data_IF_047877475218
#
_entry.id   IF_047877475218
#
_cell.length_a   1.000
_cell.length_b   1.000
_cell.length_c   1.000
_cell.angle_alpha   90.00
_cell.angle_beta   90.00
_cell.angle_gamma   90.00
#
_symmetry.space_group_name_H-M   'P 1'
#
loop_
_entity.id
_entity.type
_entity.pdbx_description
1 polymer ?
#
# COMPACT_ATOMS: atom_id res chain seq x y z
N UNK A 1 15.83 3.45 -21.46
CA UNK A 1 14.36 3.28 -20.63
C UNK A 1 13.85 2.56 -19.82
N UNK A 2 12.90 2.26 -19.06
CA UNK A 2 12.55 1.66 -18.17
C UNK A 2 11.27 0.74 -18.09
N UNK A 3 11.04 -0.67 -17.92
CA UNK A 3 9.81 -0.88 -17.80
C UNK A 3 8.55 -0.56 -16.82
N UNK A 4 7.64 -0.22 -17.68
CA UNK A 4 6.35 0.49 -16.93
C UNK A 4 5.62 -0.90 -16.38
N UNK A 5 5.20 -0.47 -15.21
CA UNK A 5 4.12 -1.49 -14.78
C UNK A 5 3.33 -0.84 -13.65
N UNK A 6 1.70 -0.92 -13.69
CA UNK A 6 0.83 -0.27 -12.72
C UNK A 6 0.06 -1.46 -12.75
N UNK A 7 -0.91 -1.35 -11.48
CA UNK A 7 -2.36 -1.98 -11.33
C UNK A 7 -3.36 -1.76 -11.59
N UNK A 8 -4.27 -2.35 -12.49
CA UNK A 8 -5.41 -2.31 -13.09
C UNK A 8 -6.46 -2.64 -12.26
N UNK A 9 -6.27 -4.01 -11.75
CA UNK A 9 -7.19 -4.65 -10.94
C UNK A 9 -7.08 -5.60 -9.83
N UNK A 10 -7.75 -5.60 -8.52
CA UNK A 10 -7.81 -6.26 -7.75
C UNK A 10 -9.04 -6.98 -7.50
N UNK A 11 -8.60 -8.30 -7.29
CA UNK A 11 -9.63 -9.23 -6.51
C UNK A 11 -9.64 -9.91 -5.39
N UNK A 12 -10.40 -9.41 -3.89
CA UNK A 12 -10.18 -9.86 -2.74
C UNK A 12 -11.11 -10.73 -2.40
N UNK A 13 -10.56 -12.23 -1.99
CA UNK A 13 -11.52 -13.13 -1.36
C UNK A 13 -10.79 -13.49 0.15
N UNK A 14 -12.38 -13.77 1.32
CA UNK A 14 -11.71 -14.22 2.78
C UNK A 14 -10.37 -13.35 3.21
N UNK A 15 -10.24 -12.09 2.76
CA UNK A 15 -9.78 -10.85 3.77
C UNK A 15 -9.70 -10.67 4.37
N UNK A 16 -9.96 -10.90 6.02
CA UNK A 16 -10.67 -10.17 6.94
C UNK A 16 -11.77 -9.71 6.85
N UNK A 17 -12.38 -9.46 7.31
CA UNK A 17 -14.44 -9.33 6.68
C UNK A 17 -14.43 -9.02 5.62
N UNK A 18 -13.85 -9.23 4.37
CA UNK A 18 -13.88 -9.08 2.86
C UNK A 18 -14.50 -10.63 2.23
N UNK A 19 -15.36 -11.19 2.21
CA UNK A 19 -15.80 -12.26 1.25
C UNK A 19 -15.52 -12.61 0.22
N UNK A 20 -16.21 -11.40 -0.08
CA UNK A 20 -15.97 -11.05 -1.65
C UNK A 20 -15.55 -9.75 -1.89
N UNK A 21 -14.31 -8.77 -2.78
CA UNK A 21 -14.44 -7.04 -3.18
C UNK A 21 -14.05 -7.38 -4.28
N UNK A 22 -13.93 -6.82 -5.28
CA UNK A 22 -13.06 -6.46 -6.40
C UNK A 22 -13.04 -4.98 -7.04
N UNK A 23 -12.07 -4.26 -6.82
CA UNK A 23 -12.22 -2.68 -7.27
C UNK A 23 -11.06 -2.79 -8.77
N UNK A 24 -10.89 -1.50 -9.54
CA UNK A 24 -10.28 -1.68 -10.52
C UNK A 24 -10.12 0.44 -10.65
N UNK A 25 -8.61 0.60 -11.29
CA UNK A 25 -8.26 2.02 -11.32
C UNK A 25 -8.76 2.60 -12.76
N UNK A 26 -8.91 3.57 -12.76
CA UNK A 26 -8.76 4.23 -14.52
C UNK A 26 -7.77 3.78 -15.00
N UNK A 27 -6.06 3.72 -15.25
CA UNK A 27 -5.33 3.53 -15.91
C UNK A 27 -5.65 2.44 -16.81
N UNK A 28 -5.51 2.62 -17.71
CA UNK A 28 -4.77 1.89 -19.39
C UNK A 28 -4.12 2.04 -19.98
N UNK A 29 -3.33 1.78 -21.40
CA UNK A 29 -2.55 2.21 -21.99
C UNK A 29 -2.28 3.31 -22.48
N UNK A 30 -3.33 3.84 -22.57
CA UNK A 30 -3.51 5.22 -23.42
C UNK A 30 -2.99 6.49 -22.77
N UNK A 31 -3.81 6.59 -21.05
CA UNK A 31 -3.41 7.17 -20.31
C UNK A 31 -2.41 6.81 -19.02
N UNK A 32 -1.29 5.50 -19.65
CA UNK A 32 -0.36 4.98 -18.40
C UNK A 32 0.34 5.71 -17.47
N UNK A 33 0.67 6.99 -18.36
CA UNK A 33 1.69 8.10 -17.40
C UNK A 33 0.51 9.28 -16.63
N UNK A 34 -0.76 9.09 -16.32
CA UNK A 34 -1.66 9.72 -15.80
C UNK A 34 -1.70 9.37 -14.05
N UNK A 35 -1.76 10.42 -13.40
CA UNK A 35 -2.09 10.45 -12.16
C UNK A 35 -3.39 8.98 -12.16
N UNK A 36 -3.20 8.69 -10.51
CA UNK A 36 -4.42 7.52 -10.08
C UNK A 36 -4.50 7.55 -8.91
N UNK A 37 -5.53 7.91 -8.49
CA UNK A 37 -5.99 8.75 -7.39
C UNK A 37 -7.42 7.83 -6.61
N UNK A 38 -7.23 6.62 -5.93
CA UNK A 38 -7.94 5.71 -5.55
C UNK A 38 -8.48 6.07 -4.30
N UNK A 39 -9.45 6.42 -3.55
CA UNK A 39 -9.81 6.69 -2.37
C UNK A 39 -11.00 5.37 -1.49
N UNK A 40 -10.63 4.93 -0.39
CA UNK A 40 -11.68 4.06 0.01
C UNK A 40 -12.57 4.19 1.13
N UNK A 41 -14.13 4.40 0.94
CA UNK A 41 -14.40 5.20 1.89
C UNK A 41 -15.29 4.48 2.48
N UNK A 42 -15.94 4.48 4.14
CA UNK A 42 -16.86 3.96 4.29
C UNK A 42 -17.11 4.01 6.15
N UNK A 43 -17.85 2.94 6.87
CA UNK A 43 -18.31 2.79 8.26
C UNK A 43 -16.79 2.49 8.87
N UNK A 44 -16.49 2.53 9.96
CA UNK A 44 -15.55 1.86 10.77
C UNK A 44 -15.87 0.38 10.74
N UNK A 45 -15.16 -0.98 10.68
CA UNK A 45 -14.83 -2.21 10.40
C UNK A 45 -15.61 -2.36 8.76
N UNK A 46 -16.07 -1.60 7.55
CA UNK A 46 -16.44 -2.34 6.16
C UNK A 46 -15.58 -2.60 5.99
N UNK A 47 -14.11 -2.73 6.25
CA UNK A 47 -13.28 -3.69 5.30
C UNK A 47 -12.32 -2.78 4.30
N UNK A 48 -12.19 -1.30 4.47
CA UNK A 48 -11.45 -0.31 4.36
C UNK A 48 -9.88 -0.75 4.30
N UNK A 49 -9.70 -1.02 5.46
CA UNK A 49 -7.97 -1.76 5.77
C UNK A 49 -7.76 -2.90 5.44
N UNK A 50 -8.83 -3.66 5.13
CA UNK A 50 -8.88 -5.03 4.39
C UNK A 50 -7.79 -4.97 2.95
N UNK A 51 -8.30 -3.63 2.37
CA UNK A 51 -7.41 -3.05 0.96
C UNK A 51 -6.06 -2.51 1.36
N UNK A 52 -5.76 -2.14 2.42
CA UNK A 52 -4.23 -1.72 2.67
C UNK A 52 -3.58 -3.20 3.14
N UNK A 53 -4.21 -4.11 3.71
CA UNK A 53 -3.86 -5.51 4.40
C UNK A 53 -3.88 -6.16 2.99
N UNK A 54 -4.63 -6.57 2.12
CA UNK A 54 -3.96 -6.79 0.50
C UNK A 54 -2.84 -6.45 0.21
N UNK A 55 -2.38 -5.46 0.20
CA UNK A 55 -0.85 -4.98 -0.47
C UNK A 55 0.13 -5.01 1.02
N UNK A 56 -0.41 -5.14 1.95
CA UNK A 56 0.71 -5.62 2.87
C UNK A 56 1.04 -7.12 2.86
N UNK A 57 0.21 -8.15 2.10
CA UNK A 57 0.44 -9.30 2.02
C UNK A 57 1.18 -9.11 0.56
N UNK A 58 1.55 -8.73 -0.28
CA UNK A 58 1.90 -8.44 -2.07
C UNK A 58 3.09 -8.32 -1.03
N UNK A 59 3.92 -7.08 -0.92
CA UNK A 59 5.05 -6.70 -0.23
C UNK A 59 5.66 -7.65 0.52
N UNK A 60 4.76 -8.35 1.27
CA UNK A 60 5.79 -9.49 2.15
C UNK A 60 5.51 -10.66 1.05
N UNK A 61 5.51 -11.06 0.30
CA UNK A 61 5.35 -11.93 -0.89
C UNK A 61 7.08 -11.86 -1.23
N UNK A 62 6.38 -10.02 -2.11
CA UNK A 62 7.51 -10.03 -3.15
C UNK A 62 8.85 -10.06 -2.39
N UNK A 63 9.04 -9.39 -1.04
CA UNK A 63 10.50 -9.47 0.03
C UNK A 63 10.73 -10.65 0.27
N UNK A 64 9.87 -12.06 -0.31
CA UNK A 64 10.39 -13.18 0.52
C UNK A 64 10.13 -13.02 1.80
N UNK A 65 9.35 -12.05 2.55
CA UNK A 65 9.53 -12.44 3.73
C UNK A 65 8.42 -13.30 4.32
N UNK A 66 8.74 -14.00 5.73
CA UNK A 66 7.72 -15.29 6.37
C UNK A 66 6.29 -14.49 6.62
N UNK A 67 5.27 -15.08 5.87
CA UNK A 67 3.98 -14.92 6.18
C UNK A 67 3.48 -14.96 7.41
N UNK A 68 4.01 -15.85 8.46
CA UNK A 68 3.86 -16.13 10.06
C UNK A 68 4.26 -14.63 10.30
N UNK A 69 4.85 -13.61 9.90
CA UNK A 69 5.36 -11.94 10.36
C UNK A 69 3.97 -11.23 10.58
N UNK A 70 3.18 -11.78 10.00
CA UNK A 70 1.79 -11.11 9.85
C UNK A 70 1.06 -11.12 11.13
N UNK A 71 1.12 -10.80 12.35
CA UNK A 71 0.47 -11.40 13.56
C UNK A 71 -0.80 -10.79 13.75
N UNK A 72 -1.80 -10.27 12.69
CA UNK A 72 -3.27 -10.25 12.74
C UNK A 72 -3.79 -10.98 12.02
N UNK A 73 -4.98 -11.80 12.51
CA UNK A 73 -6.01 -12.82 11.39
C UNK A 73 -6.04 -11.78 10.35
N UNK A 74 -5.37 -12.54 9.55
CA UNK A 74 -5.71 -11.96 7.80
C UNK A 74 -6.35 -12.70 7.07
N UNK A 75 -6.79 -14.21 6.98
CA UNK A 75 -8.45 -14.67 6.82
C UNK A 75 -9.28 -14.38 7.20
N UNK A 76 -10.52 -14.94 6.98
CA UNK A 76 -11.94 -14.32 7.46
C UNK A 76 -12.04 -15.68 8.12
N UNK A 77 -12.50 -15.54 9.30
CA UNK A 77 -13.02 -16.11 10.50
C UNK A 77 -13.95 -17.16 10.41
N UNK A 78 -14.93 -17.44 9.14
CA UNK A 78 -15.26 -18.62 8.67
C UNK A 78 -14.76 -19.23 7.42
N UNK A 79 -13.24 -18.63 7.31
CA UNK A 79 -12.80 -18.97 6.08
C UNK A 79 -11.72 -20.16 6.16
N UNK A 80 -10.97 -21.11 5.29
CA UNK A 80 -9.94 -21.82 5.89
C UNK A 80 -8.72 -21.36 4.98
N UNK A 81 -8.46 -20.22 3.92
CA UNK A 81 -7.81 -19.78 3.07
C UNK A 81 -8.44 -18.04 2.47
N UNK A 82 -7.45 -17.36 2.53
CA UNK A 82 -7.64 -16.25 1.67
C UNK A 82 -7.02 -15.97 0.20
N UNK A 83 -8.02 -15.73 -0.73
CA UNK A 83 -7.57 -15.51 -1.88
C UNK A 83 -7.12 -13.80 -2.37
N UNK A 84 -5.82 -13.31 -2.76
CA UNK A 84 -5.59 -12.29 -4.21
C UNK A 84 -5.37 -12.09 -4.99
N UNK A 85 -6.12 -11.91 -5.89
CA UNK A 85 -5.70 -11.69 -7.83
C UNK A 85 -5.42 -9.94 -7.94
N UNK A 86 -4.64 -9.88 -8.48
CA UNK A 86 -3.70 -8.63 -8.91
C UNK A 86 -3.95 -8.50 -10.35
N UNK A 87 -4.29 -7.88 -11.77
CA UNK A 87 -4.46 -7.64 -13.31
C UNK A 87 -3.26 -6.39 -12.95
N UNK A 88 -1.93 -6.55 -13.32
CA UNK A 88 -1.42 -5.59 -13.91
C UNK A 88 -1.50 -4.96 -15.39
N UNK A 89 -1.23 -4.06 -15.82
CA UNK A 89 -0.77 -3.36 -17.09
C UNK A 89 0.94 -2.88 -17.07
N UNK A 90 1.36 -3.34 -18.36
CA UNK A 90 2.71 -3.29 -18.36
C UNK A 90 3.29 -2.67 -19.71
N UNK A 91 4.53 -2.04 -19.87
CA UNK A 91 4.29 -1.41 -21.07
C UNK A 91 5.72 -1.57 -21.00
N UNK A 92 6.72 -2.53 -21.97
CA UNK A 92 7.93 -2.92 -22.04
C UNK A 92 8.89 -1.59 -22.69
N UNK A 93 10.08 -1.87 -22.70
CA UNK A 93 11.19 -0.87 -23.30
C UNK A 93 10.60 -0.74 -25.25
N UNK A 94 10.46 -1.83 -25.46
CA UNK A 94 10.19 -2.31 -26.51
C UNK A 94 8.57 -2.11 -27.08
N UNK A 95 8.33 -1.39 -26.41
CA UNK A 95 6.80 -0.47 -26.81
C UNK A 95 5.68 -1.89 -26.88
N UNK A 96 6.04 -3.04 -26.51
CA UNK A 96 4.94 -4.12 -26.38
C UNK A 96 4.11 -4.30 -24.78
N UNK A 97 2.71 -4.31 -24.92
CA UNK A 97 2.29 -4.08 -24.11
C UNK A 97 1.36 -5.18 -23.32
N UNK A 98 1.31 -5.54 -22.31
CA UNK A 98 0.74 -6.62 -21.66
C UNK A 98 0.12 -6.67 -20.41
N UNK A 99 -0.96 -7.67 -20.34
CA UNK A 99 -1.73 -7.95 -19.07
C UNK A 99 -0.77 -9.05 -18.47
N UNK A 100 -1.25 -8.83 -17.08
CA UNK A 100 0.29 -9.99 -16.36
C UNK A 100 -1.52 -10.34 -14.60
N UNK A 101 -1.40 -11.18 -14.85
CA UNK A 101 -2.31 -11.69 -13.99
C UNK A 101 -1.60 -12.51 -12.62
N UNK A 102 -1.68 -11.74 -11.54
CA UNK A 102 -0.58 -12.78 -10.34
C UNK A 102 -2.25 -12.89 -9.52
N UNK A 103 -1.56 -14.24 -8.97
CA UNK A 103 -3.00 -15.01 -8.32
C UNK A 103 -2.37 -15.80 -7.00
N UNK A 104 -2.98 -15.35 -5.96
CA UNK A 104 -2.17 -16.00 -4.78
C UNK A 104 -3.40 -16.58 -3.34
N UNK A 105 -3.01 -17.83 -3.12
CA UNK A 105 -4.27 -18.44 -2.20
C UNK A 105 -3.28 -18.79 -0.87
N UNK A 106 -3.64 -18.09 0.28
CA UNK A 106 -3.23 -18.39 1.78
C UNK A 106 -4.15 -18.89 2.54
N UNK A 107 -3.66 -20.69 2.91
CA UNK A 107 -3.64 -21.60 3.87
C UNK A 107 -3.36 -20.97 5.06
N UNK A 108 -4.13 -21.99 5.73
CA UNK A 108 -4.27 -21.59 7.33
C UNK A 108 -4.02 -23.13 7.49
N UNK A 109 -2.58 -23.22 7.87
CA UNK A 109 -2.37 -25.05 9.01
C UNK A 109 -2.78 -24.71 10.32
N UNK A 110 -2.71 -26.29 11.19
CA UNK A 110 -2.99 -26.40 12.44
C UNK A 110 -3.17 -25.57 13.77
N UNK A 111 -2.11 -24.82 13.33
CA UNK A 111 -1.27 -23.99 14.36
C UNK A 111 -1.45 -22.91 14.05
N UNK A 112 -2.65 -22.45 13.01
CA UNK A 112 -3.01 -20.37 12.64
C UNK A 112 -1.54 -20.31 12.02
N UNK A 113 -0.86 -20.99 11.64
CA UNK A 113 0.13 -20.28 10.84
C UNK A 113 0.27 -20.10 9.68
N UNK A 114 0.72 -18.96 8.39
CA UNK A 114 0.09 -19.30 7.19
C UNK A 114 0.95 -19.70 6.22
N UNK A 115 0.57 -20.41 4.83
CA UNK A 115 1.06 -20.86 3.89
C UNK A 115 0.40 -20.49 2.47
N UNK A 116 1.65 -20.53 1.49
CA UNK A 116 1.30 -20.65 0.22
C UNK A 116 0.77 -21.65 -0.21
N UNK A 117 -0.67 -21.76 -0.48
CA UNK A 117 -1.58 -22.80 -1.19
C UNK A 117 -1.42 -22.67 -2.73
N UNK A 118 -1.61 -21.47 -3.30
CA UNK A 118 -1.58 -21.29 -4.29
C UNK A 118 -0.55 -20.35 -5.28
N UNK A 119 -0.18 -20.25 -6.07
CA UNK A 119 0.47 -19.08 -6.43
C UNK A 119 0.80 -19.17 -8.25
N UNK A 120 0.67 -18.04 -8.75
CA UNK A 120 0.12 -18.46 -10.15
C UNK A 120 0.16 -16.90 -10.72
N UNK A 121 0.94 -16.82 -11.72
CA UNK A 121 1.64 -15.92 -12.69
C UNK A 121 1.12 -15.89 -13.99
N UNK A 122 0.19 -15.26 -14.81
CA UNK A 122 -0.38 -15.15 -16.17
C UNK A 122 0.23 -14.12 -16.76
N UNK A 123 -0.05 -14.34 -17.96
CA UNK A 123 -0.02 -12.89 -18.95
C UNK A 123 -1.18 -12.98 -20.35
N UNK A 124 -1.30 -11.99 -20.73
CA UNK A 124 -1.61 -12.01 -22.19
C UNK A 124 -1.23 -10.67 -22.95
N UNK A 125 -0.78 -10.62 -24.09
CA UNK A 125 -0.46 -9.58 -24.80
C UNK A 125 -1.55 -8.26 -25.19
N UNK A 126 -1.23 -6.86 -24.81
CA UNK A 126 -2.54 -6.05 -25.06
C UNK A 126 -2.72 -6.24 -27.50
N UNK A 127 -3.44 -7.29 -27.46
CA UNK A 127 -4.05 -7.76 -28.91
C UNK A 127 -5.32 -8.64 -28.85
N UNK A 128 -6.40 -7.82 -29.85
CA UNK A 128 -8.01 -8.63 -30.27
C UNK A 128 -7.67 -10.06 -29.65
N UNK A 129 -8.51 -10.92 -29.55
CA UNK A 129 -8.59 -12.52 -29.19
C UNK A 129 -6.73 -13.24 -28.14
N UNK A 130 -6.21 -12.47 -27.84
CA UNK A 130 -5.03 -13.14 -27.08
C UNK A 130 -5.63 -13.72 -26.00
N UNK A 131 -5.26 -15.00 -25.46
CA UNK A 131 -5.53 -15.72 -24.61
C UNK A 131 -4.01 -15.92 -23.35
N UNK A 132 -4.75 -15.77 -22.01
CA UNK A 132 -3.44 -15.62 -20.92
C UNK A 132 -2.88 -17.22 -21.01
N UNK A 133 -1.51 -16.66 -21.08
CA UNK A 133 -0.59 -17.37 -21.36
C UNK A 133 0.47 -18.16 -19.71
N UNK A 134 0.27 -19.07 -18.95
CA UNK A 134 0.88 -19.53 -17.83
C UNK A 134 2.90 -19.11 -18.01
N UNK A 135 3.03 -18.10 -17.07
CA UNK A 135 4.64 -17.95 -16.70
C UNK A 135 4.87 -18.92 -15.69
N UNK A 136 4.34 -18.80 -14.84
CA UNK A 136 4.53 -19.92 -13.20
C UNK A 136 3.19 -20.57 -13.03
N UNK A 137 3.44 -21.50 -12.32
CA UNK A 137 2.03 -21.91 -11.11
C UNK A 137 2.80 -22.52 -10.35
N UNK A 138 2.69 -22.33 -8.93
CA UNK A 138 2.28 -23.65 -7.96
C UNK A 138 0.68 -23.74 -7.57
N UNK A 139 0.37 -25.43 -7.22
CA UNK A 139 -0.45 -25.56 -6.65
C UNK A 139 -0.40 -26.98 -6.47
N UNK A 140 -1.10 -27.40 -5.22
CA UNK A 140 -1.33 -28.61 -4.14
C UNK A 140 0.03 -29.45 -5.03
N UNK A 141 1.33 -28.79 -4.37
CA UNK A 141 2.99 -29.34 -4.57
C UNK A 141 3.36 -29.44 -5.83
N UNK A 142 2.19 -28.96 -6.98
CA UNK A 142 2.96 -29.07 -8.14
C UNK A 142 3.13 -27.82 -9.06
N UNK A 143 4.81 -27.95 -9.15
CA UNK A 143 5.26 -26.29 -9.86
C UNK A 143 5.47 -27.01 -11.19
N UNK A 144 4.92 -25.83 -12.14
CA UNK A 144 4.93 -26.18 -13.38
C UNK A 144 5.64 -24.50 -13.77
N UNK A 145 6.56 -24.56 -15.07
CA UNK A 145 6.80 -23.23 -15.71
C UNK A 145 6.11 -23.47 -16.90
N UNK A 146 5.41 -22.40 -17.37
CA UNK A 146 4.26 -22.14 -18.18
C UNK A 146 3.26 -23.15 -18.42
N UNK A 147 3.53 -24.62 -19.00
CA UNK A 147 2.51 -25.66 -19.37
C UNK A 147 3.67 -27.30 -18.67
N UNK A 148 4.72 -27.10 -18.86
CA UNK A 148 5.56 -28.31 -18.19
C UNK A 148 6.07 -28.13 -16.94
N UNK A 149 5.87 -29.67 -16.21
CA UNK A 149 6.12 -29.47 -14.61
C UNK A 149 7.70 -29.95 -14.78
N UNK A 150 8.36 -29.46 -13.62
CA UNK A 150 9.49 -30.34 -12.72
C UNK A 150 10.31 -31.51 -13.43
N UNK A 151 9.77 -32.46 -13.86
CA UNK A 151 9.84 -33.77 -14.54
C UNK A 151 10.62 -33.49 -15.30
N UNK A 152 10.01 -32.65 -16.45
CA UNK A 152 10.57 -32.95 -17.94
C UNK A 152 12.03 -31.97 -17.81
N UNK A 153 12.34 -31.41 -16.88
CA UNK A 153 13.89 -30.95 -16.67
C UNK A 153 14.86 -31.35 -16.65
N UNK A 154 15.90 -30.99 -16.85
CA UNK A 154 17.04 -31.86 -16.68
C UNK A 154 17.52 -31.77 -15.30
N UNK A 155 18.26 -33.11 -14.59
CA UNK A 155 18.36 -33.11 -13.06
C UNK A 155 18.61 -31.99 -12.75
N UNK A 156 19.99 -31.00 -13.22
CA UNK A 156 20.37 -30.39 -12.39
C UNK A 156 19.35 -29.16 -11.79
N UNK A 157 18.86 -28.61 -13.17
CA UNK A 157 17.54 -27.77 -13.11
C UNK A 157 16.37 -28.20 -12.26
N UNK A 158 16.42 -29.10 -12.32
CA UNK A 158 15.58 -30.04 -11.32
C UNK A 158 15.17 -29.81 -10.10
N UNK A 159 16.70 -30.78 -9.86
CA UNK A 159 16.91 -30.14 -8.22
C UNK A 159 16.64 -29.50 -7.69
N UNK A 160 17.54 -27.65 -8.30
CA UNK A 160 17.43 -26.85 -7.65
C UNK A 160 16.37 -26.41 -7.86
N UNK A 161 15.17 -26.41 -8.60
CA UNK A 161 14.01 -25.80 -8.33
C UNK A 161 13.51 -26.62 -7.21
N UNK A 162 13.72 -27.97 -7.25
CA UNK A 162 12.54 -28.78 -5.97
C UNK A 162 13.55 -28.16 -4.61
N UNK A 163 14.42 -27.78 -4.49
CA UNK A 163 15.01 -27.11 -3.55
C UNK A 163 14.55 -25.71 -2.93
N UNK A 164 14.76 -24.60 -4.12
CA UNK A 164 13.87 -23.71 -3.87
C UNK A 164 12.84 -23.73 -3.30
N UNK A 165 11.89 -24.60 -3.80
CA UNK A 165 10.63 -25.03 -3.14
C UNK A 165 10.32 -24.88 -2.06
N UNK A 166 11.02 -26.40 -1.29
CA UNK A 166 11.11 -27.20 -0.28
C UNK A 166 11.57 -25.90 1.18
N UNK A 167 12.97 -25.15 -0.12
CA UNK A 167 12.75 -23.37 1.27
C UNK A 167 11.57 -22.93 1.23
N UNK A 168 11.43 -22.14 0.45
CA UNK A 168 10.17 -21.29 0.55
C UNK A 168 8.99 -22.03 1.08
N UNK A 169 8.66 -23.32 0.93
CA UNK A 169 7.81 -23.48 1.91
C UNK A 169 7.70 -23.45 3.32
N UNK A 170 9.21 -24.19 3.79
CA UNK A 170 9.80 -24.51 4.81
C UNK A 170 9.54 -22.52 5.65
N UNK A 171 10.11 -21.89 5.01
CA UNK A 171 10.38 -20.50 5.43
C UNK A 171 8.50 -19.55 5.14
N UNK A 172 7.92 -20.16 4.68
CA UNK A 172 6.20 -19.76 4.15
C UNK A 172 6.72 -18.46 3.75
N UNK A 173 7.19 -18.27 2.65
CA UNK A 173 7.62 -17.19 1.84
C UNK A 173 6.73 -17.39 0.36
N UNK A 174 6.62 -16.41 -0.61
CA UNK A 174 6.69 -16.28 -1.69
C UNK A 174 7.31 -17.95 -2.60
N UNK A 175 6.41 -18.86 -3.57
CA UNK A 175 7.35 -20.07 -3.81
C UNK A 175 7.86 -19.63 -5.59
N UNK A 176 7.38 -18.48 -5.97
CA UNK A 176 6.72 -18.52 -7.63
C UNK A 176 8.51 -17.07 -7.48
N UNK A 177 8.46 -16.55 -6.44
CA UNK A 177 9.55 -14.99 -6.57
C UNK A 177 10.94 -15.35 -5.90
N UNK A 178 10.71 -16.91 -5.86
CA UNK A 178 12.52 -17.31 -4.87
C UNK A 178 13.75 -17.15 -6.17
N UNK A 179 14.60 -15.98 -5.09
CA UNK A 179 15.65 -15.77 -5.95
C UNK A 179 16.63 -17.11 -6.93
N UNK A 180 16.67 -18.24 -5.50
CA UNK A 180 17.11 -19.30 -6.57
C UNK A 180 16.67 -20.03 -7.60
N UNK A 181 15.08 -19.76 -8.08
CA UNK A 181 14.29 -19.87 -9.10
C UNK A 181 14.65 -18.90 -10.01
N UNK A 182 15.69 -17.87 -10.36
CA UNK A 182 15.93 -17.04 -11.73
C UNK A 182 16.97 -17.82 -12.79
N UNK A 183 18.09 -18.32 -11.97
CA UNK A 183 18.54 -19.38 -12.91
C UNK A 183 17.67 -20.41 -13.71
N UNK A 184 16.84 -21.23 -13.16
CA UNK A 184 15.67 -21.79 -13.77
C UNK A 184 14.73 -21.07 -15.05
N UNK A 185 14.02 -20.07 -14.30
CA UNK A 185 13.28 -18.80 -15.30
C UNK A 185 14.18 -18.67 -16.30
N UNK A 186 15.03 -18.12 -16.26
CA UNK A 186 16.31 -17.68 -17.37
C UNK A 186 16.24 -18.57 -18.49
N UNK A 187 16.41 -20.45 -18.57
CA UNK A 187 16.63 -21.10 -19.13
C UNK A 187 15.56 -21.51 -20.03
N UNK A 188 14.31 -21.52 -19.11
CA UNK A 188 12.78 -22.33 -19.58
C UNK A 188 12.06 -20.61 -20.07
N UNK A 189 11.75 -19.87 -19.17
CA UNK A 189 11.51 -18.68 -20.24
C UNK A 189 11.70 -17.87 -21.36
N UNK A 190 10.85 -17.31 -22.09
CA UNK A 190 11.76 -16.53 -23.21
C UNK A 190 12.25 -15.27 -22.71
N UNK A 191 12.42 -14.38 -23.32
CA UNK A 191 13.21 -13.39 -22.84
C UNK A 191 11.62 -12.77 -22.37
N UNK A 192 10.89 -11.98 -23.04
CA UNK A 192 9.65 -11.54 -23.12
C UNK A 192 8.84 -11.99 -21.49
N UNK A 193 9.03 -12.99 -21.62
CA UNK A 193 8.03 -13.57 -20.30
C UNK A 193 8.94 -13.26 -19.11
N UNK A 194 10.26 -13.53 -18.83
CA UNK A 194 10.96 -13.45 -18.24
C UNK A 194 11.32 -11.86 -17.88
N UNK A 195 11.47 -10.95 -18.85
CA UNK A 195 11.01 -9.63 -18.30
C UNK A 195 9.90 -9.30 -17.73
N UNK A 196 8.57 -9.91 -18.30
CA UNK A 196 7.75 -9.96 -17.59
C UNK A 196 7.12 -10.13 -16.12
N UNK A 197 7.95 -11.53 -15.83
CA UNK A 197 8.71 -11.65 -14.45
C UNK A 197 9.32 -10.70 -13.71
N UNK A 198 10.22 -10.20 -13.82
CA UNK A 198 10.94 -9.30 -13.47
C UNK A 198 10.05 -7.86 -13.65
N UNK A 199 9.29 -7.37 -14.15
CA UNK A 199 8.41 -6.13 -13.82
C UNK A 199 7.64 -6.14 -12.45
N UNK A 200 7.07 -7.29 -12.17
CA UNK A 200 6.94 -7.50 -10.87
C UNK A 200 7.91 -7.39 -9.63
N UNK A 201 9.22 -8.32 -9.66
CA UNK A 201 9.96 -8.92 -8.58
C UNK A 201 10.63 -7.02 -8.52
N UNK A 202 11.14 -6.35 -9.67
CA UNK A 202 11.68 -5.20 -9.64
C UNK A 202 11.11 -4.07 -9.83
N UNK A 203 10.16 -3.67 -10.51
CA UNK A 203 10.18 -2.64 -11.11
C UNK A 203 8.38 -2.18 -10.21
N UNK A 204 7.60 -3.42 -9.86
CA UNK A 204 6.46 -2.65 -9.14
C UNK A 204 7.08 -2.86 -7.38
N UNK A 205 7.84 -3.88 -7.49
CA UNK A 205 8.29 -3.96 -5.76
C UNK A 205 9.17 -2.99 -5.58
N UNK A 206 9.44 -2.39 -6.47
CA UNK A 206 10.11 -0.85 -5.95
C UNK A 206 9.25 0.08 -6.31
N UNK A 207 8.49 0.44 -6.69
CA UNK A 207 7.08 1.42 -7.33
C UNK A 207 6.15 1.04 -5.82
N UNK A 208 6.14 0.23 -5.57
CA UNK A 208 5.28 -0.26 -3.83
C UNK A 208 5.64 0.83 -3.08
N UNK A 209 4.54 1.58 -2.30
CA UNK A 209 5.12 1.89 -0.91
C UNK A 209 4.30 2.13 -0.21
N UNK A 210 3.85 1.33 1.34
CA UNK A 210 2.92 1.07 2.35
C UNK A 210 3.08 2.20 3.78
N UNK A 211 2.25 3.27 3.81
CA UNK A 211 1.78 3.67 4.67
C UNK A 211 0.72 3.42 6.01
N UNK A 212 1.19 2.43 6.99
CA UNK A 212 0.01 2.06 7.84
C UNK A 212 -0.55 3.02 9.04
N UNK A 213 -1.60 2.92 9.58
CA UNK A 213 -2.06 4.30 10.50
C UNK A 213 -1.62 3.81 11.83
N UNK A 214 -0.70 2.71 11.75
CA UNK A 214 0.30 2.08 13.08
C UNK A 214 1.12 3.31 13.22
N UNK A 215 1.57 4.12 11.82
CA UNK A 215 2.89 4.15 11.96
C UNK A 215 2.79 5.65 12.37
N UNK A 216 1.71 6.07 12.20
CA UNK A 216 1.06 7.73 12.21
C UNK A 216 0.74 7.37 14.27
N UNK A 217 0.42 6.46 14.54
CA UNK A 217 0.06 6.66 15.71
C UNK A 217 1.34 6.30 16.68
N UNK A 218 2.59 5.79 16.02
CA UNK A 218 4.18 6.72 16.80
C UNK A 218 3.79 7.91 17.01
N UNK A 219 4.08 8.77 15.88
CA UNK A 219 4.34 10.10 15.50
C UNK A 219 2.81 10.91 16.93
N UNK A 220 1.38 10.35 16.80
CA UNK A 220 0.91 11.02 17.69
C UNK A 220 0.90 10.50 19.03
N UNK A 221 1.89 9.59 19.63
CA UNK A 221 2.15 8.97 21.00
C UNK A 221 3.23 9.89 21.41
N UNK A 222 4.48 10.78 20.49
CA UNK A 222 5.85 11.09 20.63
C UNK A 222 6.44 10.70 20.78
N UNK A 223 6.76 9.15 20.23
CA UNK A 223 7.71 8.14 20.77
C UNK A 223 9.13 7.88 19.52
N UNK A 224 8.37 8.49 18.07
CA UNK A 224 9.04 8.01 17.16
C UNK A 224 8.28 9.44 15.36
N UNK A 225 8.73 9.61 14.78
CA UNK A 225 8.55 10.69 14.13
C UNK A 225 8.78 8.94 12.59
N UNK A 226 8.07 8.68 12.07
CA UNK A 226 8.01 7.75 10.54
C UNK A 226 8.00 8.38 9.56
N UNK A 227 10.04 8.52 9.09
CA UNK A 227 10.02 9.53 7.92
C UNK A 227 9.67 8.67 6.65
N UNK A 228 9.37 8.35 5.89
CA UNK A 228 9.18 7.66 4.57
C UNK A 228 9.96 8.41 3.56
N UNK A 229 11.06 7.26 3.01
CA UNK A 229 11.90 7.78 1.70
C UNK A 229 11.37 7.14 0.29
N UNK A 230 11.34 7.58 -0.71
CA UNK A 230 11.13 7.31 -2.07
C UNK A 230 12.49 8.01 -2.51
N UNK A 231 13.59 7.47 -2.61
CA UNK A 231 14.33 7.24 -3.54
C UNK A 231 14.99 6.50 -4.62
N UNK A 232 15.61 6.56 -5.53
CA UNK A 232 16.11 5.41 -6.71
C UNK A 232 17.19 4.46 -5.99
N UNK A 233 17.33 4.82 -4.95
CA UNK A 233 18.53 3.37 -4.56
C UNK A 233 18.21 3.31 -3.08
N UNK A 234 17.25 3.99 -2.25
CA UNK A 234 16.56 3.66 -1.32
C UNK A 234 15.04 4.05 -0.95
N UNK A 235 14.92 2.91 -0.59
CA UNK A 235 13.38 3.18 0.12
C UNK A 235 12.78 2.33 1.58
N UNK A 236 11.61 2.99 2.12
CA UNK A 236 11.37 2.42 3.17
C UNK A 236 11.00 3.64 4.71
N UNK A 237 11.32 3.24 5.82
CA UNK A 237 10.44 4.22 6.95
C UNK A 237 11.77 4.57 7.88
N UNK A 238 12.57 5.95 7.59
CA UNK A 238 13.52 5.92 8.92
C UNK A 238 12.82 6.40 10.09
N UNK A 239 13.13 5.64 10.96
CA UNK A 239 12.51 5.81 12.64
C UNK A 239 12.96 7.16 12.88
N UNK A 240 12.85 8.40 12.78
CA UNK A 240 13.29 9.55 12.99
C UNK A 240 12.80 9.76 14.77
N UNK A 241 14.28 9.55 15.64
CA UNK A 241 13.62 9.90 17.22
C UNK A 241 14.10 11.43 17.58
N UNK A 242 13.13 12.35 17.57
CA UNK A 242 13.26 13.61 17.85
C UNK A 242 12.56 13.99 19.16
N UNK A 243 12.63 12.65 19.82
CA UNK A 243 11.72 12.98 21.44
C UNK A 243 12.33 12.50 22.57
N UNK A 244 13.65 11.41 22.71
CA UNK A 244 14.03 11.35 23.40
C UNK A 244 16.08 11.49 23.43
N UNK A 245 16.06 12.27 24.09
CA UNK A 245 17.63 12.41 24.14
C UNK A 245 18.90 11.47 24.64
N UNK A 246 18.02 10.15 24.89
CA UNK A 246 18.78 9.25 25.55
C UNK A 246 19.98 8.29 24.52
N UNK A 247 19.35 8.19 23.19
CA UNK A 247 19.34 7.47 22.12
C UNK A 247 19.43 8.30 20.78
N UNK A 248 20.51 8.73 20.20
CA UNK A 248 20.75 9.54 18.73
C UNK A 248 20.15 8.18 17.70
N UNK A 249 19.21 8.60 16.69
CA UNK A 249 19.67 8.20 15.81
C UNK A 249 20.95 8.03 15.28
N UNK A 250 21.71 6.89 14.46
CA UNK A 250 23.19 7.12 14.17
C UNK A 250 22.76 6.56 12.09
N UNK A 251 22.65 7.72 11.01
CA UNK A 251 22.91 7.51 10.06
C UNK A 251 24.13 6.62 9.33
N UNK A 252 23.92 6.25 8.47
CA UNK A 252 25.61 6.07 7.46
C UNK A 252 25.91 7.28 6.97
N UNK A 253 27.16 7.43 6.51
CA UNK A 253 27.11 8.71 5.48
C UNK A 253 25.99 9.09 4.48
N UNK A 254 25.73 7.74 3.60
CA UNK A 254 24.87 7.52 2.73
C UNK A 254 23.79 7.87 2.72
N UNK A 255 22.80 7.50 4.04
CA UNK A 255 21.63 7.97 3.72
C UNK A 255 21.66 9.23 4.13
N UNK A 256 22.49 9.76 4.88
CA UNK A 256 22.38 11.40 5.41
C UNK A 256 22.94 11.88 4.34
N UNK A 257 23.80 11.68 3.58
CA UNK A 257 23.45 12.73 2.38
C UNK A 257 22.49 12.61 1.47
N UNK A 258 21.83 11.54 1.05
CA UNK A 258 20.60 11.18 0.08
C UNK A 258 19.59 12.01 1.02
N UNK A 259 19.65 12.54 2.20
CA UNK A 259 18.24 13.04 3.14
C UNK A 259 18.45 14.50 3.06
N UNK A 260 19.57 14.88 3.25
CA UNK A 260 19.81 16.26 2.81
C UNK A 260 20.06 16.95 1.45
N UNK A 261 20.50 16.02 0.55
CA UNK A 261 21.03 16.43 -0.73
C UNK A 261 19.36 16.66 -1.61
N UNK A 262 19.24 15.51 -1.56
CA UNK A 262 17.79 14.70 -2.59
C UNK A 262 16.31 14.91 -1.64
N UNK A 263 16.14 14.27 -0.34
CA UNK A 263 15.20 14.27 -0.41
C UNK A 263 14.56 15.90 0.55
N UNK A 264 15.03 16.21 1.55
CA UNK A 264 14.86 17.57 2.06
C UNK A 264 14.37 18.83 1.26
N UNK A 265 15.46 18.99 0.10
CA UNK A 265 15.79 20.10 -1.26
C UNK A 265 14.13 19.39 -1.72
N UNK A 266 13.64 18.50 -2.19
CA UNK A 266 12.71 18.18 -2.85
C UNK A 266 11.74 18.56 -2.17
N UNK A 267 11.40 18.35 -0.60
CA UNK A 267 10.34 18.70 0.24
C UNK A 267 9.85 20.01 0.03
N UNK A 268 11.43 20.69 0.40
CA UNK A 268 11.74 21.87 0.64
C UNK A 268 10.84 23.15 -0.91
N UNK A 269 10.91 22.39 -2.41
CA UNK A 269 10.15 22.68 -3.33
C UNK A 269 8.30 22.96 -3.21
N UNK A 270 8.26 22.15 -2.30
CA UNK A 270 6.82 22.06 -2.11
C UNK A 270 6.32 22.75 -0.49
N UNK A 271 7.17 22.36 0.66
CA UNK A 271 6.26 22.42 1.88
C UNK A 271 6.03 24.15 2.05
N UNK A 272 6.77 25.05 1.31
CA UNK A 272 6.66 26.66 1.71
C UNK A 272 5.22 27.04 1.00
N UNK A 273 5.18 26.37 -0.31
CA UNK A 273 3.84 26.27 -0.61
C UNK A 273 2.50 26.01 -0.02
N UNK A 274 2.34 24.87 0.52
CA UNK A 274 1.70 24.03 1.72
C UNK A 274 1.37 25.01 3.05
N UNK A 275 2.67 25.34 3.73
CA UNK A 275 2.57 25.96 5.26
C UNK A 275 4.01 27.22 5.05
N UNK A 276 3.08 28.55 5.02
CA UNK A 276 4.26 29.41 4.16
C UNK A 276 5.08 29.96 4.65
N UNK A 277 6.03 29.87 4.15
CA UNK A 277 7.49 30.46 4.86
C UNK A 277 8.25 29.19 5.75
N UNK A 278 7.76 27.94 5.64
CA UNK A 278 8.41 27.04 6.53
C UNK A 278 9.14 26.16 5.22
N UNK A 279 10.41 25.80 5.73
CA UNK A 279 11.74 24.53 5.12
C UNK A 279 11.90 23.92 6.30
N UNK A 280 12.52 22.55 5.70
CA UNK A 280 13.05 21.55 6.89
C UNK A 280 14.77 21.26 6.36
N UNK A 281 15.91 20.98 7.29
CA UNK A 281 16.89 21.02 7.14
C UNK A 281 17.16 20.01 7.95
N UNK A 282 18.32 19.06 7.64
CA UNK A 282 18.71 18.33 8.65
C UNK A 282 20.73 18.95 8.78
N UNK A 283 21.25 18.69 10.50
CA UNK A 283 22.34 19.32 10.84
C UNK A 283 22.78 17.97 11.26
N UNK A 284 24.27 17.99 10.84
CA UNK A 284 25.09 16.78 11.40
C UNK A 284 25.61 17.99 12.91
N UNK A 285 25.28 16.56 13.60
CA UNK A 285 25.81 17.14 14.77
C UNK A 285 26.84 16.38 15.66
N UNK A 286 27.45 15.29 14.90
CA UNK A 286 28.56 14.64 15.69
C UNK A 286 29.14 13.50 15.00
N UNK A 287 29.60 12.63 15.43
CA UNK A 287 30.43 11.06 14.54
C UNK A 287 30.03 10.17 16.11
N UNK A 288 29.83 8.65 15.28
CA UNK A 288 30.11 7.99 16.75
C UNK A 288 29.37 6.45 16.23
N UNK A 289 30.67 5.68 16.66
CA UNK A 289 30.74 4.79 16.23
C UNK A 289 29.62 3.43 16.74
N UNK A 290 29.11 2.98 16.25
CA UNK A 290 27.96 1.88 15.90
C UNK A 290 28.69 0.77 16.31
N UNK A 291 27.60 -0.21 16.61
CA UNK A 291 27.69 -1.76 17.07
C UNK A 291 28.94 -2.85 16.67
N UNK A 292 28.60 -2.25 15.06
CA UNK A 292 29.10 -2.82 14.19
C UNK A 292 31.30 -2.22 13.71
N UNK A 293 31.62 -1.98 14.97
CA UNK A 293 32.56 -1.38 14.04
C UNK A 293 32.39 0.19 13.52
N UNK A 294 31.26 0.81 12.40
CA UNK A 294 31.33 1.91 11.68
C UNK A 294 30.57 2.45 12.31
N UNK A 295 31.77 4.10 11.16
CA UNK A 295 31.11 5.47 11.58
C UNK A 295 29.95 5.22 11.43
N UNK A 296 29.03 6.08 12.55
CA UNK A 296 27.20 6.56 12.03
C UNK A 296 28.03 7.90 12.43
N UNK A 297 26.82 8.76 11.25
CA UNK A 297 26.31 10.31 11.83
C UNK A 297 25.27 10.54 12.79
N UNK A 298 25.53 11.75 13.95
CA UNK A 298 24.56 11.67 14.58
C UNK A 298 23.76 13.07 13.85
N UNK A 299 22.79 13.24 13.93
CA UNK A 299 22.08 14.31 13.53
C UNK A 299 20.60 15.08 14.08
N UNK A 300 20.52 16.61 13.66
CA UNK A 300 19.18 16.79 14.22
C UNK A 300 18.22 17.51 13.03
N UNK A 301 17.36 17.55 13.15
CA UNK A 301 15.95 17.80 11.98
C UNK A 301 15.89 18.62 12.79
N UNK A 302 15.85 19.81 11.91
CA UNK A 302 14.92 21.96 11.71
C UNK A 302 14.36 21.48 10.87
N UNK A 303 13.21 22.27 11.81
CA UNK A 303 12.08 23.73 11.00
C UNK A 303 12.71 25.31 10.71
N UNK A 304 12.16 25.81 9.74
CA UNK A 304 13.32 27.10 9.52
C UNK A 304 11.84 27.60 9.12
N UNK A 305 11.86 29.16 9.77
CA UNK A 305 10.90 29.65 9.29
C UNK A 305 11.79 31.54 9.25
N UNK A 306 11.73 31.78 8.00
CA UNK A 306 12.64 33.14 8.51
C UNK A 306 14.22 32.76 8.93
N UNK A 307 14.59 33.64 9.43
CA UNK A 307 15.83 33.52 10.40
C UNK A 307 15.97 32.19 11.67
N UNK A 308 14.70 32.19 12.01
CA UNK A 308 13.87 31.22 13.10
C UNK A 308 14.28 29.86 12.83
N UNK A 309 15.46 28.95 13.48
CA UNK A 309 15.34 27.23 13.53
C UNK A 309 15.12 26.69 14.77
N UNK A 310 14.20 26.04 14.57
CA UNK A 310 14.05 25.22 15.89
C UNK A 310 13.96 23.58 15.70
N UNK A 311 14.27 22.71 16.11
CA UNK A 311 13.57 21.68 16.26
C UNK A 311 12.55 20.91 15.80
N UNK A 312 12.39 20.07 14.85
CA UNK A 312 11.69 19.30 13.63
C UNK A 312 10.37 18.86 14.91
N UNK A 313 10.32 18.35 15.71
CA UNK A 313 9.65 17.84 17.39
C UNK A 313 8.91 18.77 17.70
N UNK A 314 9.20 20.20 17.80
CA UNK A 314 8.26 21.51 18.39
C UNK A 314 7.28 22.21 17.56
N UNK A 315 7.12 21.29 16.02
CA UNK A 315 6.20 21.67 15.17
C UNK A 315 5.08 20.64 15.57
N UNK A 316 3.85 21.36 14.98
CA UNK A 316 2.51 20.52 15.52
C UNK A 316 2.53 19.18 14.31
N UNK A 317 1.84 18.33 15.27
CA UNK A 317 1.45 17.28 14.59
C UNK A 317 1.52 17.06 13.17
N UNK A 318 0.00 17.38 12.86
CA UNK A 318 -0.35 17.71 11.83
C UNK A 318 0.83 18.69 10.55
N UNK A 319 2.13 19.19 10.87
CA UNK A 319 3.25 19.73 10.38
C UNK A 319 4.23 18.65 9.73
N UNK A 320 4.31 17.68 11.11
CA UNK A 320 5.13 16.66 11.09
C UNK A 320 4.57 15.56 10.07
N UNK A 321 3.07 15.31 10.19
CA UNK A 321 2.44 14.80 9.10
C UNK A 321 2.72 15.34 7.72
N UNK A 322 2.24 16.41 7.52
CA UNK A 322 2.70 16.72 6.22
C UNK A 322 3.93 16.57 5.38
N UNK A 323 4.95 16.72 6.45
CA UNK A 323 6.30 16.93 6.31
C UNK A 323 6.77 15.34 5.81
N UNK A 324 6.17 13.97 6.71
CA UNK A 324 5.89 13.13 5.96
C UNK A 324 5.32 12.46 5.07
N UNK A 325 4.79 13.08 5.06
CA UNK A 325 3.40 12.61 3.46
C UNK A 325 3.57 12.90 2.33
N UNK A 326 4.54 14.37 2.22
CA UNK A 326 4.92 15.26 1.19
C UNK A 326 6.43 14.34 0.13
N UNK A 327 6.91 13.40 1.11
CA UNK A 327 7.88 12.90 0.46
C UNK A 327 7.59 11.78 -0.10
N UNK A 328 6.22 11.29 0.37
CA UNK A 328 5.44 9.90 -0.62
C UNK A 328 5.21 10.65 -1.85
N UNK A 329 4.22 11.60 -1.38
CA UNK A 329 3.22 12.40 -2.57
C UNK A 329 3.83 12.80 -3.61
N UNK A 330 5.96 13.21 -3.33
CA UNK A 330 6.64 13.36 -4.23
C UNK A 330 6.98 12.22 -5.06
N UNK A 331 7.05 10.92 -4.73
CA UNK A 331 7.46 9.92 -5.86
C UNK A 331 6.11 9.58 -6.51
N UNK A 332 4.87 10.05 -6.15
CA UNK A 332 3.64 9.92 -7.15
C UNK A 332 3.69 11.17 -8.24
N UNK A 333 4.30 12.28 -8.17
CA UNK A 333 4.74 13.44 -8.92
C UNK A 333 5.77 13.16 -9.85
N UNK A 334 6.62 12.14 -9.58
CA UNK A 334 7.75 11.89 -10.51
C UNK A 334 8.11 10.80 -11.06
N UNK A 335 6.74 9.41 -10.23
CA UNK A 335 7.08 8.76 -10.97
C UNK A 335 6.54 8.02 -11.59
N UNK A 336 6.05 7.03 -12.55
CA UNK A 336 4.72 6.49 -13.22
C UNK A 336 4.54 5.26 -12.28
N UNK A 337 5.74 4.18 -12.10
CA UNK A 337 5.45 2.68 -11.73
C UNK A 337 5.73 3.21 -9.92
N UNK A 338 5.64 4.25 -9.36
CA UNK A 338 5.05 4.61 -8.09
C UNK A 338 3.90 3.73 -7.59
N UNK A 339 3.96 3.42 -6.71
CA UNK A 339 2.25 2.88 -6.07
C UNK A 339 2.04 3.01 -4.65
N UNK A 340 1.38 3.71 -3.73
CA UNK A 340 1.52 4.57 -2.76
C UNK A 340 0.37 4.13 -2.26
N UNK A 341 0.56 3.45 -1.03
CA UNK A 341 -0.82 2.68 -0.30
C UNK A 341 -0.65 3.26 0.90
N UNK A 342 -1.84 4.38 1.67
CA UNK A 342 -1.93 4.97 2.89
C UNK A 342 -3.21 4.51 3.56
N UNK A 343 -3.14 3.83 5.04
CA UNK A 343 -4.25 3.57 5.39
C UNK A 343 -4.85 4.83 6.15
N UNK A 344 -5.89 5.23 6.73
CA UNK A 344 -5.80 6.62 7.14
C UNK A 344 -5.50 7.57 6.80
N UNK A 345 -5.53 7.92 5.70
CA UNK A 345 -4.68 9.36 5.03
C UNK A 345 -5.32 10.39 5.71
N UNK A 346 -6.62 10.78 6.36
CA UNK A 346 -6.84 11.77 6.97
C UNK A 346 -7.02 12.03 8.52
N UNK A 347 -5.92 10.73 9.26
CA UNK A 347 -5.73 11.43 10.28
C UNK A 347 -4.79 12.04 10.86
N UNK A 348 -5.74 13.62 12.05
CA UNK A 348 -4.79 14.42 12.14
C UNK A 348 -4.05 15.58 11.12
N UNK A 349 -4.53 15.64 9.65
CA UNK A 349 -4.07 16.52 8.82
C UNK A 349 -5.79 16.96 8.69
N UNK A 350 -5.24 18.68 8.68
CA UNK A 350 -6.06 19.49 7.81
C UNK A 350 -7.10 18.80 6.33
N UNK A 351 -8.44 18.90 7.17
CA UNK A 351 -9.05 18.63 5.60
C UNK A 351 -9.17 19.12 4.15
N UNK A 352 -9.27 20.74 4.58
CA UNK A 352 -9.19 21.17 3.08
C UNK A 352 -7.91 21.32 2.31
N UNK A 353 -6.30 21.63 3.22
CA UNK A 353 -5.67 20.88 3.00
C UNK A 353 -5.78 19.85 2.09
N UNK A 354 -5.49 18.70 3.35
CA UNK A 354 -5.47 17.43 2.34
C UNK A 354 -6.22 17.53 1.31
N UNK A 355 -7.62 17.43 1.04
CA UNK A 355 -8.71 17.79 0.11
C UNK A 355 -7.85 18.60 -1.47
N UNK A 356 -6.81 19.96 -1.03
CA UNK A 356 -6.52 20.42 -2.38
C UNK A 356 -5.04 19.42 -2.68
N UNK A 357 -4.56 18.88 -1.86
CA UNK A 357 -3.50 17.96 -2.26
C UNK A 357 -3.80 17.17 -2.97
N UNK A 358 -4.74 16.51 -3.04
CA UNK A 358 -5.29 14.89 -3.48
C UNK A 358 -5.92 15.05 -4.54
N UNK A 359 -6.19 16.93 -4.67
CA UNK A 359 -6.64 17.09 -6.33
C UNK A 359 -5.69 17.47 -7.19
N UNK A 360 -4.45 18.24 -6.80
CA UNK A 360 -3.60 18.28 -7.19
C UNK A 360 -2.77 17.19 -7.87
N UNK A 361 -2.44 16.13 -6.98
CA UNK A 361 -1.83 15.00 -7.19
C UNK A 361 -2.82 14.23 -8.38
N UNK A 362 -4.25 14.13 -8.10
CA UNK A 362 -4.93 13.67 -9.29
C UNK A 362 -5.07 14.22 -11.00
N UNK A 363 -4.84 15.66 -10.55
CA UNK A 363 -4.23 16.17 -11.98
C UNK A 363 -3.51 16.44 -12.15
N UNK A 364 -1.70 16.60 -11.82
CA UNK A 364 -0.88 16.19 -11.98
C UNK A 364 0.27 15.62 -11.65
N UNK A 365 -0.03 14.67 -11.06
CA UNK A 365 0.79 12.92 -10.39
C UNK A 365 0.88 12.06 -12.27
N UNK A 366 2.05 11.26 -11.94
CA UNK A 366 1.86 9.71 -12.68
C UNK A 366 2.20 8.87 -11.92
N UNK A 367 1.96 8.41 -10.51
CA UNK A 367 2.05 7.60 -9.97
C UNK A 367 0.52 7.15 -9.35
N UNK A 368 0.37 5.66 -8.78
CA UNK A 368 -0.83 5.22 -8.40
C UNK A 368 -0.73 5.85 -6.62
N UNK A 369 -1.81 6.04 -6.10
CA UNK A 369 -2.42 6.50 -4.95
C UNK A 369 -3.71 5.86 -4.70
N UNK A 370 -3.24 4.87 -3.74
CA UNK A 370 -4.39 4.04 -3.14
C UNK A 370 -4.62 4.55 -1.26
N UNK A 371 -6.17 4.85 -1.30
CA UNK A 371 -5.66 5.17 0.29
C UNK A 371 -7.00 5.19 0.54
N UNK A 372 -7.14 4.84 2.40
CA UNK A 372 -8.75 5.00 3.51
C UNK A 372 -8.11 6.12 3.88
N UNK A 373 -9.93 6.57 4.10
CA UNK A 373 -10.18 7.99 4.39
C UNK A 373 -11.86 7.75 5.40
N UNK A 374 -12.06 8.53 6.00
CA UNK A 374 -13.38 8.87 6.22
C UNK A 374 -13.66 10.66 6.21
N UNK A 375 -12.87 11.50 5.42
CA UNK A 375 -12.96 12.78 5.22
C UNK A 375 -13.71 12.90 3.92
N UNK A 376 -14.92 13.78 4.11
CA UNK A 376 -16.06 13.89 3.46
C UNK A 376 -15.64 14.97 2.09
N UNK A 377 -14.48 15.80 2.39
CA UNK A 377 -13.95 17.06 1.79
C UNK A 377 -13.03 16.69 0.79
N UNK A 378 -12.37 15.21 0.90
CA UNK A 378 -11.67 14.58 -0.26
C UNK A 378 -12.72 14.19 -1.40
N UNK A 379 -14.07 13.52 -0.53
CA UNK A 379 -15.28 13.34 -1.52
C UNK A 379 -15.71 14.23 -2.21
N UNK A 380 -15.99 15.19 -2.01
CA UNK A 380 -16.31 16.53 -2.62
C UNK A 380 -15.30 16.58 -3.26
N UNK A 381 -13.89 16.58 -3.53
CA UNK A 381 -13.08 17.43 -4.57
C UNK A 381 -12.64 16.01 -5.73
N UNK A 382 -12.27 14.59 -5.16
CA UNK A 382 -12.38 14.10 -6.24
C UNK A 382 -12.86 13.65 -7.34
N UNK A 383 -12.74 13.15 -8.32
CA UNK A 383 -14.21 12.38 -8.96
C UNK A 383 -14.40 11.20 -8.92
N UNK A 384 -15.81 11.02 -8.86
CA UNK A 384 -16.97 10.08 -8.34
C UNK A 384 -16.20 8.60 -8.85
N UNK A 385 -15.57 8.64 -9.94
CA UNK A 385 -14.67 7.24 -10.31
C UNK A 385 -13.76 7.42 -9.91
N UNK A 386 -13.12 7.83 -8.83
CA UNK A 386 -11.98 7.79 -7.99
C UNK A 386 -12.28 7.30 -6.84
N UNK A 387 -13.66 7.10 -6.64
CA UNK A 387 -14.03 6.68 -4.84
C UNK A 387 -14.43 5.34 -4.97
N UNK A 388 -14.06 4.61 -4.45
CA UNK A 388 -14.86 3.22 -4.07
C UNK A 388 -15.46 3.75 -2.72
N UNK A 389 -16.59 3.03 -2.41
CA UNK A 389 -17.58 2.86 -1.03
C UNK A 389 -17.59 1.60 -1.02
N UNK A 390 -17.66 1.36 0.28
CA UNK A 390 -17.47 0.02 1.20
C UNK A 390 -19.04 -0.16 1.39
N UNK A 391 -19.78 -1.50 1.28
CA UNK A 391 -20.94 -2.04 1.38
C UNK A 391 -20.98 -2.67 2.93
N UNK A 392 -22.32 -2.79 3.63
CA UNK A 392 -22.47 -3.91 4.42
C UNK A 392 -22.28 -5.31 3.77
N UNK A 393 -22.67 -5.93 2.79
CA UNK A 393 -22.37 -6.90 2.04
C UNK A 393 -21.46 -7.57 1.82
N UNK A 394 -20.16 -8.46 2.55
CA UNK A 394 -19.57 -9.02 2.55
C UNK A 394 -18.83 -9.85 1.35
N UNK A 395 -19.79 -10.28 0.53
CA UNK A 395 -19.78 -10.52 -0.90
C UNK A 395 -19.78 -9.70 -1.85
N UNK A 396 -20.34 -8.55 -1.65
CA UNK A 396 -19.73 -7.26 -3.20
C UNK A 396 -19.24 -6.02 -1.89
N UNK A 397 -17.99 -6.14 -1.66
CA UNK A 397 -17.47 -5.35 -0.52
C UNK A 397 -17.63 -3.94 -1.23
N UNK A 398 -16.51 -3.73 -2.61
CA UNK A 398 -16.42 -2.56 -2.85
C UNK A 398 -17.59 -2.22 -4.24
N UNK A 399 -17.94 -1.02 -4.11
CA UNK A 399 -18.68 -0.71 -5.23
C UNK A 399 -18.53 0.89 -5.38
N UNK A 400 -18.72 1.21 -6.83
CA UNK A 400 -18.67 3.11 -7.06
C UNK A 400 -19.93 3.00 -7.35
N UNK A 401 -20.47 4.74 -6.71
CA UNK A 401 -22.02 5.00 -6.93
C UNK A 401 -21.92 5.46 -8.38
N UNK A 402 -22.85 5.13 -9.46
CA UNK A 402 -23.42 5.77 -10.65
C UNK A 402 -23.46 6.89 -10.13
N UNK A 403 -23.36 8.13 -11.42
CA UNK A 403 -23.40 9.16 -11.66
C UNK A 403 -24.74 9.48 -11.69
N UNK A 404 -25.95 10.02 -11.18
CA UNK A 404 -27.04 10.48 -11.09
C UNK A 404 -27.82 11.72 -11.76
N UNK A 405 -26.64 12.75 -11.75
CA UNK A 405 -26.92 14.20 -12.05
C UNK A 405 -25.98 15.26 -12.24
N UNK A 406 -25.19 15.77 -13.40
CA UNK A 406 -24.38 16.42 -13.51
C UNK A 406 -24.18 17.83 -12.35
N UNK A 407 -25.46 18.04 -11.59
CA UNK A 407 -25.27 19.21 -10.75
C UNK A 407 -25.44 19.01 -9.10
N UNK A 408 -25.40 17.66 -8.68
CA UNK A 408 -24.78 17.08 -7.41
C UNK A 408 -23.06 16.82 -7.08
N UNK A 409 -23.30 17.34 -6.12
CA UNK A 409 -21.73 17.36 -5.25
C UNK A 409 -21.62 15.90 -4.66
N UNK A 410 -20.59 15.19 -5.15
CA UNK A 410 -20.33 13.72 -4.66
C UNK A 410 -20.18 13.35 -3.06
N UNK A 411 -20.18 14.62 -2.28
CA UNK A 411 -20.21 14.51 -0.70
C UNK A 411 -21.60 13.93 -0.60
N UNK A 412 -23.07 14.72 -1.15
CA UNK A 412 -24.08 14.88 -0.87
C UNK A 412 -24.63 13.49 -1.39
N UNK A 413 -24.06 13.19 -2.68
CA UNK A 413 -24.48 11.78 -3.44
C UNK A 413 -24.10 10.50 -2.23
N UNK A 414 -23.13 10.52 -1.77
CA UNK A 414 -22.32 9.77 -0.84
C UNK A 414 -23.76 9.69 0.83
N UNK A 415 -23.71 10.95 1.20
CA UNK A 415 -24.70 11.06 2.11
C UNK A 415 -26.30 10.30 1.89
N UNK A 416 -26.68 10.82 0.84
CA UNK A 416 -27.71 10.30 0.42
C UNK A 416 -28.13 8.68 0.41
N UNK A 417 -26.85 8.28 -0.42
CA UNK A 417 -26.41 6.49 -0.51
C UNK A 417 -26.83 5.44 0.78
N UNK A 418 -26.12 6.82 2.37
CA UNK A 418 -26.02 6.13 3.40
C UNK A 418 -27.54 5.79 3.98
N UNK A 419 -27.90 7.06 3.24
CA UNK A 419 -29.77 7.16 4.04
C UNK A 419 -30.35 6.15 3.23
N UNK A 420 -30.17 5.54 1.85
CA UNK A 420 -31.74 4.96 1.15
C UNK A 420 -31.08 3.19 1.16
N UNK A 421 -32.40 2.94 1.69
CA UNK A 421 -32.13 1.36 1.85
C UNK A 421 -32.43 -0.08 0.70
N UNK A 422 -33.31 0.82 -0.15
CA UNK A 422 -33.80 0.13 -1.36
C UNK A 422 -32.93 0.02 -2.56
N UNK A 423 -31.72 0.21 -2.27
CA UNK A 423 -30.49 0.60 -3.47
C UNK A 423 -29.96 -0.78 -4.04
N UNK A 424 -29.34 -1.02 -4.74
CA UNK A 424 -28.89 -2.46 -4.76
C UNK A 424 -27.71 -3.77 -3.93
N UNK A 425 -27.18 -2.34 -3.18
CA UNK A 425 -26.39 -2.59 -2.53
C UNK A 425 -26.43 -1.14 -0.93
N UNK A 426 -26.97 -1.75 0.12
CA UNK A 426 -26.29 -0.99 1.53
C UNK A 426 -25.10 -0.68 1.56
N UNK A 427 -24.94 0.65 2.14
CA UNK A 427 -23.81 1.28 2.53
C UNK A 427 -23.11 1.30 3.88
N UNK A 428 -24.76 1.60 4.62
CA UNK A 428 -24.40 1.37 6.10
C UNK A 428 -25.10 1.10 7.09
N UNK A 429 -24.98 0.37 7.98
CA UNK A 429 -25.68 -0.26 9.09
C UNK A 429 -26.34 1.17 10.07
N UNK A 430 -27.41 0.48 10.05
CA UNK A 430 -28.08 1.36 10.66
C UNK A 430 -28.24 1.70 12.35
N UNK A 431 -27.26 2.91 12.59
CA UNK A 431 -27.75 3.43 13.52
C UNK A 431 -28.64 3.35 14.19
N UNK A 432 -29.37 2.94 15.45
CA UNK A 432 -30.41 3.45 16.05
C UNK A 432 -30.12 4.59 17.14
N UNK A 433 -29.86 5.72 16.63
CA UNK A 433 -29.94 6.50 18.00
C UNK A 433 -30.92 6.80 19.11
N UNK A 434 -32.03 6.43 19.01
CA UNK A 434 -32.89 5.85 20.13
C UNK A 434 -32.38 4.31 21.21
N UNK A 435 -31.44 3.99 20.99
CA UNK A 435 -31.29 2.35 20.98
C UNK A 435 -29.72 2.83 21.50
N UNK A 436 -29.08 3.72 21.00
CA UNK A 436 -27.99 4.32 21.47
C UNK A 436 -28.32 5.50 22.93
N UNK A 437 -29.21 6.03 22.58
CA UNK A 437 -29.72 7.25 24.06
C UNK A 437 -30.15 6.16 25.41
N UNK A 438 -30.95 5.30 24.90
CA UNK A 438 -31.37 4.05 25.75
C UNK A 438 -30.37 3.65 26.53
N UNK A 439 -29.08 2.64 25.67
CA UNK A 439 -27.84 2.32 26.09
C UNK A 439 -27.17 3.52 27.29
N UNK A 440 -26.55 4.51 26.96
CA UNK A 440 -26.46 5.43 27.82
C UNK A 440 -26.99 5.87 29.12
N UNK A 441 -28.74 6.00 28.91
CA UNK A 441 -29.09 6.30 29.88
C UNK A 441 -29.40 5.04 31.27
N UNK A 442 -28.87 3.61 30.33
CA UNK A 442 -28.81 2.52 31.26
C UNK A 442 -27.53 2.68 32.28
N UNK A 443 -26.35 3.18 31.38
CA UNK A 443 -25.30 2.85 31.90
C UNK A 443 -24.98 4.11 32.66
N UNK A 444 -25.30 5.01 33.17
CA UNK A 444 -25.70 6.42 33.75
C UNK A 444 -26.32 6.18 34.99
N UNK A 445 -27.31 4.78 34.86
CA UNK A 445 -28.99 4.56 36.29
C UNK A 445 -27.41 3.45 36.66
N UNK A 446 -26.65 2.51 36.06
CA UNK A 446 -25.87 1.65 37.06
C UNK A 446 -24.80 2.34 37.46
N UNK A 447 -24.03 3.33 37.42
CA UNK A 447 -22.79 4.29 37.53
C UNK A 447 -23.82 4.70 38.96
N UNK A 448 -24.95 5.19 39.64
CA UNK A 448 -25.50 5.61 40.56
C UNK A 448 -26.05 4.55 42.00
N UNK A 449 -25.84 3.35 41.27
CA UNK A 449 -25.77 2.22 42.18
C UNK A 449 -24.81 1.71 43.13
N UNK A 450 -23.16 1.93 42.42
CA UNK A 450 -22.02 1.24 43.07
C UNK A 450 -21.77 2.89 43.87
N UNK A 451 -22.52 4.26 44.16
CA UNK A 451 -22.27 5.20 44.95
C UNK A 451 -22.86 5.17 46.21
N UNK A 452 -23.96 4.02 46.63
CA UNK A 452 -25.01 3.98 47.49
C UNK A 452 -23.94 2.38 48.28
#
# INVERSE_FOLDING_TARGET
>A
MQNLIRIKNVKIENVKNVKYGEFSTKIDFENFNDSDVLGFYGQNGSGKTAVVDTFILLEKLMDLQSLNSIKKKLVNIDGNSASIKIEYIVKLNNNKEYYIDYEVEIGIDEEDNYFVQKEVIRYKENQEKKRYKHIVSYQDTKFLIRTQPLSKLNEKNRISAQVAIKIAEKERTSIVFQTDLISVYKKLLNNEEYMLLKCIVNEFRSGLHIIKNSDYGLLMANILMPFNIHHESIKGTVPLNEYYESESLLLDDEMFDILKNDIFPSINVVLPAIIPGLTIDIRKTGEKTKKNGSTGIEFELLSIRGETSLPLSEESEGIKKIVSMLSVLSAIFKEPNSCVVIDELDAGVFEYLLGELLKIVDESGKGQLIFTSHNLRIVELLPIKNIWFTTTNPYNRYIQLKYTNELSNNRDIYIRALQIKNQQEELFDKIDNFEIRRAFKKLARRGKLNEL
#
